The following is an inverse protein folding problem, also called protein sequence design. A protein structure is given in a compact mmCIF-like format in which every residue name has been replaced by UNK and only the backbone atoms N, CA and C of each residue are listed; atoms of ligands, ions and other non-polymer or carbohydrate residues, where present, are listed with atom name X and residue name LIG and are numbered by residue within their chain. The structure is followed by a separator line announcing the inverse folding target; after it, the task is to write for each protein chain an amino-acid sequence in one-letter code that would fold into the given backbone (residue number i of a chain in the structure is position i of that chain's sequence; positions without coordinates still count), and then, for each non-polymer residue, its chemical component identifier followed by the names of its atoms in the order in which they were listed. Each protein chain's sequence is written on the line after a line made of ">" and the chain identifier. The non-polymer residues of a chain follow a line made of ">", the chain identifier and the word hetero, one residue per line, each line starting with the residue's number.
data_IF_840964149649
#
_entry.id   IF_840964149649
#
_cell.length_a   1.000
_cell.length_b   1.000
_cell.length_c   1.000
_cell.angle_alpha   90.00
_cell.angle_beta   90.00
_cell.angle_gamma   90.00
#
_symmetry.space_group_name_H-M   'P 1'
#
loop_
_entity.id
_entity.type
_entity.pdbx_description
1 polymer ?
#
# COMPACT_ATOMS: atom_id res chain seq x y z
N UNK A 1 -20.28 -22.80 -18.55
CA UNK A 1 -19.35 -22.51 -17.40
C UNK A 1 -18.05 -22.75 -17.89
N UNK A 2 -17.59 -21.11 -18.34
CA UNK A 2 -16.07 -21.14 -19.13
C UNK A 2 -15.19 -21.99 -18.33
N UNK A 3 -14.29 -22.94 -18.03
CA UNK A 3 -13.20 -23.22 -17.10
C UNK A 3 -12.43 -21.98 -17.03
N UNK A 4 -12.10 -20.84 -16.59
CA UNK A 4 -10.97 -20.16 -15.88
C UNK A 4 -10.11 -21.54 -16.07
N UNK A 5 -8.89 -20.92 -16.82
CA UNK A 5 -7.86 -22.32 -17.40
C UNK A 5 -7.38 -21.73 -15.86
N UNK A 6 -6.43 -23.27 -15.43
CA UNK A 6 -5.57 -22.47 -14.17
C UNK A 6 -4.68 -21.66 -14.22
N UNK A 7 -4.60 -20.38 -13.98
CA UNK A 7 -3.32 -19.22 -14.37
C UNK A 7 -2.04 -19.57 -13.08
N UNK A 8 -1.34 -19.38 -13.99
CA UNK A 8 0.13 -19.98 -13.71
C UNK A 8 0.85 -19.08 -13.41
N UNK A 9 0.60 -17.59 -14.29
CA UNK A 9 1.40 -16.22 -13.88
C UNK A 9 0.51 -15.30 -13.80
N UNK A 10 1.32 -14.11 -12.99
CA UNK A 10 0.23 -12.71 -12.69
C UNK A 10 -0.28 -12.12 -14.04
N UNK A 11 0.68 -12.40 -15.43
CA UNK A 11 0.11 -12.37 -16.59
C UNK A 11 -1.27 -13.00 -16.82
N UNK A 12 -1.30 -14.44 -16.70
CA UNK A 12 -2.19 -15.31 -17.15
C UNK A 12 -3.53 -14.57 -16.01
N UNK A 13 -3.38 -14.59 -14.85
CA UNK A 13 -4.80 -13.92 -14.00
C UNK A 13 -4.97 -12.22 -14.86
N UNK A 14 -3.58 -11.68 -15.11
CA UNK A 14 -4.47 -10.22 -15.62
C UNK A 14 -5.48 -10.63 -17.17
N UNK A 15 -4.83 -11.46 -17.77
CA UNK A 15 -5.53 -11.83 -19.29
C UNK A 15 -7.60 -12.20 -18.83
N UNK A 16 -7.56 -12.49 -17.78
CA UNK A 16 -8.96 -13.03 -16.86
C UNK A 16 -9.54 -12.08 -16.08
N UNK A 17 -9.00 -10.71 -15.87
CA UNK A 17 -9.55 -9.46 -15.31
C UNK A 17 -9.22 -9.54 -13.76
N UNK A 18 -8.15 -10.58 -13.34
CA UNK A 18 -7.77 -10.65 -11.74
C UNK A 18 -6.19 -9.49 -11.93
N UNK A 19 -6.36 -8.84 -10.67
CA UNK A 19 -5.40 -7.94 -10.65
C UNK A 19 -4.65 -7.93 -9.74
N UNK A 20 -3.37 -8.17 -9.33
CA UNK A 20 -2.44 -8.84 -8.07
C UNK A 20 -1.91 -8.03 -7.61
N UNK A 21 -1.74 -7.60 -6.14
CA UNK A 21 -0.23 -7.27 -5.73
C UNK A 21 0.59 -7.61 -5.57
N UNK A 22 1.82 -7.28 -5.05
CA UNK A 22 2.91 -7.94 -4.61
C UNK A 22 3.01 -8.40 -3.59
N UNK A 23 2.70 -7.56 -2.70
CA UNK A 23 1.86 -8.39 -0.78
C UNK A 23 0.80 -7.71 -1.15
N UNK A 24 0.42 -6.42 -0.57
CA UNK A 24 -0.90 -5.74 -0.49
C UNK A 24 -0.76 -4.31 -0.79
N UNK A 25 -2.04 -3.99 -0.95
CA UNK A 25 -2.25 -2.44 -1.41
C UNK A 25 -2.05 -1.77 -0.50
N UNK A 26 -1.82 -1.98 0.87
CA UNK A 26 -1.17 -0.49 1.79
C UNK A 26 0.44 -0.53 1.05
N UNK A 27 1.13 -2.22 0.77
CA UNK A 27 2.28 -1.85 0.47
C UNK A 27 2.41 -1.06 -1.05
N UNK A 28 1.82 -1.62 -2.09
CA UNK A 28 1.53 -1.46 -3.35
C UNK A 28 1.73 0.33 -3.56
N UNK A 29 0.80 0.93 -2.48
CA UNK A 29 0.42 2.54 -2.44
C UNK A 29 1.22 3.45 -1.59
N UNK A 30 2.18 2.44 -0.60
CA UNK A 30 3.17 3.25 0.25
C UNK A 30 4.55 3.35 -0.88
N UNK A 31 4.54 2.47 -1.63
CA UNK A 31 5.63 2.31 -2.75
C UNK A 31 5.25 3.94 -3.74
N UNK A 32 3.84 3.68 -4.47
CA UNK A 32 3.47 4.65 -5.57
C UNK A 32 3.48 5.98 -4.69
N UNK A 33 3.31 6.05 -3.92
CA UNK A 33 3.26 7.92 -3.29
C UNK A 33 5.17 8.12 -2.74
N UNK A 34 5.66 7.11 -2.11
CA UNK A 34 7.04 7.30 -1.38
C UNK A 34 6.82 7.86 0.06
N UNK A 35 7.78 7.39 0.45
CA UNK A 35 8.26 7.66 1.71
C UNK A 35 8.36 9.23 2.17
N UNK A 36 8.52 9.82 1.87
CA UNK A 36 8.31 11.60 2.10
C UNK A 36 6.64 11.74 1.91
N UNK A 37 5.79 11.26 1.10
CA UNK A 37 4.40 11.84 0.77
C UNK A 37 3.71 11.18 2.17
N UNK A 38 4.52 9.57 2.29
CA UNK A 38 3.63 8.87 4.11
C UNK A 38 4.03 9.45 4.76
N UNK A 39 5.00 10.26 5.16
CA UNK A 39 5.43 10.83 6.26
C UNK A 39 4.65 12.38 6.48
N UNK A 40 4.19 12.95 5.07
CA UNK A 40 3.54 13.60 5.21
C UNK A 40 1.85 13.55 5.86
N UNK A 41 1.69 12.41 5.20
CA UNK A 41 0.64 12.08 5.93
C UNK A 41 0.48 11.60 7.67
N UNK A 42 1.34 11.24 7.98
CA UNK A 42 1.50 10.39 9.44
C UNK A 42 1.70 12.14 10.11
N UNK A 43 2.25 12.99 10.00
CA UNK A 43 2.53 14.22 10.27
C UNK A 43 1.22 14.75 10.53
N UNK A 44 0.44 15.05 9.19
CA UNK A 44 -1.19 15.77 8.99
C UNK A 44 -2.23 14.62 10.39
N UNK A 45 -2.03 13.43 10.65
CA UNK A 45 -2.46 12.83 10.91
C UNK A 45 -2.72 12.67 12.59
N UNK A 46 -0.70 13.69 12.88
CA UNK A 46 -0.28 13.32 14.45
C UNK A 46 0.34 12.44 14.92
N UNK A 47 0.42 11.34 13.60
CA UNK A 47 1.62 9.89 14.18
C UNK A 47 2.66 9.91 14.01
N UNK A 48 3.17 11.11 12.98
CA UNK A 48 5.16 11.00 12.60
C UNK A 48 5.53 10.89 14.13
N UNK A 49 5.31 11.35 15.61
CA UNK A 49 6.08 11.17 16.37
C UNK A 49 5.87 9.76 17.04
N UNK A 50 5.04 9.22 17.16
CA UNK A 50 4.83 7.77 17.10
C UNK A 50 5.20 6.98 16.30
N UNK A 51 5.26 6.99 14.69
CA UNK A 51 6.34 6.53 13.63
C UNK A 51 7.64 6.72 14.23
N UNK A 52 7.82 7.90 14.67
CA UNK A 52 9.32 8.26 14.90
C UNK A 52 9.97 7.09 16.06
N UNK A 53 9.25 7.03 16.80
CA UNK A 53 9.59 6.05 18.09
C UNK A 53 9.46 4.63 17.65
N UNK A 54 8.48 4.30 16.95
CA UNK A 54 8.38 3.28 16.33
C UNK A 54 9.67 2.34 15.36
N UNK A 55 10.29 3.83 14.65
CA UNK A 55 11.61 3.66 13.61
C UNK A 55 12.39 3.37 14.79
N UNK A 56 13.03 3.71 16.03
CA UNK A 56 14.14 3.66 16.74
C UNK A 56 14.01 2.53 17.36
N UNK A 57 12.89 1.81 17.47
CA UNK A 57 13.11 0.27 18.17
C UNK A 57 13.69 -0.73 17.59
N UNK A 58 14.79 -1.53 18.76
CA UNK A 58 15.85 -2.69 18.21
C UNK A 58 15.25 -3.35 16.58
N UNK A 59 14.06 -3.86 17.05
CA UNK A 59 14.13 -5.04 15.65
C UNK A 59 13.41 -4.18 14.41
N UNK A 60 13.32 -3.06 14.82
CA UNK A 60 12.96 -1.61 13.04
C UNK A 60 14.20 -0.45 12.99
N UNK A 61 14.92 -0.51 13.86
CA UNK A 61 16.06 0.56 13.54
C UNK A 61 16.95 0.17 12.25
N UNK A 62 17.25 0.74 10.75
CA UNK A 62 17.89 0.28 10.00
C UNK A 62 17.18 -0.73 9.20
N UNK A 63 16.30 -0.92 8.80
CA UNK A 63 15.18 -1.63 8.07
C UNK A 63 14.81 -0.48 6.87
N UNK A 64 14.29 -0.97 6.17
CA UNK A 64 13.90 -0.25 5.07
C UNK A 64 12.69 0.58 5.19
N UNK A 65 12.79 2.19 5.12
CA UNK A 65 11.45 2.92 5.22
C UNK A 65 10.25 2.45 5.26
N UNK A 66 9.93 2.08 4.02
CA UNK A 66 8.94 1.09 3.24
C UNK A 66 8.21 0.10 4.22
N UNK A 67 9.82 -0.59 4.55
CA UNK A 67 8.74 -1.76 5.20
C UNK A 67 8.35 -1.22 6.67
N UNK A 68 8.86 -0.38 7.78
CA UNK A 68 8.57 -0.09 8.79
C UNK A 68 7.60 0.73 8.54
N UNK A 69 6.99 1.38 7.35
CA UNK A 69 5.85 2.82 7.11
C UNK A 69 4.71 1.33 7.46
N UNK A 70 4.73 0.24 6.49
CA UNK A 70 3.80 -0.56 6.58
C UNK A 70 3.48 -1.39 7.50
N UNK A 71 4.45 -1.98 8.51
CA UNK A 71 4.34 -2.28 9.68
C UNK A 71 3.69 -1.58 10.84
N UNK A 72 4.02 -0.24 10.78
CA UNK A 72 3.49 0.72 11.72
C UNK A 72 2.52 0.87 11.61
N UNK A 73 1.30 1.00 9.93
CA UNK A 73 0.41 1.34 9.97
C UNK A 73 -0.55 0.07 10.42
N UNK A 74 -0.02 -1.49 9.99
CA UNK A 74 -0.46 -2.51 10.75
C UNK A 74 -0.74 -2.94 11.72
N UNK A 75 -0.24 -1.93 12.37
CA UNK A 75 0.72 -2.48 13.93
C UNK A 75 -1.55 -1.98 14.97
N UNK A 76 -2.72 -1.55 14.21
CA UNK A 76 -3.21 -1.77 14.86
C UNK A 76 -4.63 -1.83 13.81
N UNK A 77 -5.62 -2.27 14.10
CA UNK A 77 -6.93 -2.58 12.82
C UNK A 77 -7.38 -1.05 12.88
N UNK A 78 -7.33 -0.51 13.27
CA UNK A 78 -8.26 0.77 13.56
C UNK A 78 -7.11 2.04 12.73
N UNK A 79 -5.66 2.08 12.90
CA UNK A 79 -5.12 2.31 11.91
C UNK A 79 -4.64 1.97 10.23
N UNK A 80 -4.98 1.11 10.53
CA UNK A 80 -4.98 0.54 9.04
C UNK A 80 -5.85 0.60 7.80
N UNK A 81 -7.70 0.76 8.72
CA UNK A 81 -8.42 1.25 8.22
C UNK A 81 -8.41 2.90 7.85
N UNK A 82 -7.81 3.61 8.60
CA UNK A 82 -7.78 4.89 8.75
C UNK A 82 -6.78 5.49 7.47
N UNK A 83 -5.34 4.49 7.54
CA UNK A 83 -4.42 5.05 6.50
C UNK A 83 -4.49 4.52 4.97
N UNK A 84 -5.25 3.23 5.09
CA UNK A 84 -5.88 2.74 3.60
C UNK A 84 -6.74 3.36 3.33
N UNK A 85 -7.32 4.33 3.27
CA UNK A 85 -7.90 5.26 2.98
C UNK A 85 -7.53 6.54 2.39
N UNK A 86 -6.32 7.18 3.76
CA UNK A 86 -5.67 8.54 3.32
C UNK A 86 -5.00 7.79 1.94
N UNK A 87 -4.19 6.71 2.05
CA UNK A 87 -3.07 6.17 0.59
C UNK A 87 -3.89 6.47 -0.10
N UNK A 88 -4.85 6.07 -0.41
CA UNK A 88 -5.75 5.59 -1.86
C UNK A 88 -6.64 7.48 -2.31
N UNK A 89 -6.79 7.94 -0.95
CA UNK A 89 -6.70 9.47 -1.48
C UNK A 89 -5.74 10.22 -2.12
N UNK A 90 -4.35 9.72 -1.44
CA UNK A 90 -3.32 10.71 -1.67
C UNK A 90 -2.59 10.17 -2.96
N UNK A 91 -2.77 9.37 -3.65
CA UNK A 91 -2.40 8.19 -4.91
C UNK A 91 -3.79 8.89 -5.85
N UNK A 92 -4.86 9.03 -5.55
CA UNK A 92 -5.91 9.36 -6.08
C UNK A 92 -5.38 11.18 -6.96
N UNK A 93 -5.39 11.93 -6.17
CA UNK A 93 -4.82 13.34 -6.21
C UNK A 93 -3.69 13.50 -7.02
N UNK A 94 -2.90 12.93 -6.75
CA UNK A 94 -1.31 12.99 -7.70
C UNK A 94 -1.18 11.75 -8.64
N UNK A 95 -2.48 11.24 -8.98
CA UNK A 95 -2.14 10.25 -10.55
C UNK A 95 -1.24 9.29 -10.27
N UNK A 96 -1.28 8.89 -9.12
CA UNK A 96 0.04 7.32 -9.15
C UNK A 96 -0.89 6.41 -8.26
N UNK A 97 -1.78 5.99 -8.91
CA UNK A 97 -2.35 4.84 -8.38
C UNK A 97 -1.37 3.78 -9.01
N UNK A 98 -1.32 2.56 -7.88
CA UNK A 98 -0.70 1.29 -8.37
C UNK A 98 -1.40 0.80 -9.44
N UNK A 99 -0.41 0.13 -10.18
CA UNK A 99 -0.83 -0.30 -11.40
C UNK A 99 -2.26 -1.91 -10.76
N UNK A 100 -1.88 -2.29 -10.36
CA UNK A 100 -2.90 -3.37 -9.40
C UNK A 100 -4.69 -2.68 -9.58
N UNK A 101 -4.71 -1.28 -8.80
CA UNK A 101 -5.63 -0.86 -8.92
C UNK A 101 -6.24 -0.20 -10.08
N UNK A 102 -5.20 0.68 -10.79
CA UNK A 102 -5.42 1.10 -12.10
C UNK A 102 -6.27 0.58 -13.16
N UNK A 103 -5.50 -0.92 -13.16
CA UNK A 103 -6.21 -1.95 -14.04
C UNK A 103 -7.45 -2.26 -13.47
N UNK A 104 -7.55 -2.36 -12.46
CA UNK A 104 -9.09 -2.84 -12.10
C UNK A 104 -9.91 -1.71 -12.45
N UNK A 105 -9.58 -0.41 -12.23
CA UNK A 105 -10.68 0.64 -11.99
C UNK A 105 -10.70 0.60 -14.05
N UNK A 106 -9.78 0.44 -14.91
CA UNK A 106 -9.59 0.79 -16.14
C UNK A 106 -10.81 -0.68 -17.05
N UNK A 107 -10.76 -1.68 -16.30
CA UNK A 107 -11.27 -2.67 -16.58
C UNK A 107 -12.83 -2.91 -16.23
N UNK A 108 -13.16 -2.13 -15.81
CA UNK A 108 -14.86 -2.03 -14.78
C UNK A 108 -15.24 -0.80 -16.37
#
# INVERSE_FOLDING_TARGET
>A
MTQLGSPHTRTDMEHLGFHVCVNDLEEELIHALGTTRVEALLDSQGDLRSFRSFQSQPAWRGREPEAQMWRFLRSSSHRNLRYARLLVEAAVDRNTLPRPLDALLTAV
#
